data_IF_972072381124
#
_entry.id   IF_972072381124
#
_cell.length_a   1.000
_cell.length_b   1.000
_cell.length_c   1.000
_cell.angle_alpha   90.00
_cell.angle_beta   90.00
_cell.angle_gamma   90.00
#
_symmetry.space_group_name_H-M   'P 1'
#
loop_
_entity.id
_entity.type
_entity.pdbx_description
1 polymer ?
#
# COMPACT_ATOMS: atom_id res chain seq x y z
N UNK A 1 -18.12 -9.39 6.37
CA UNK A 1 -18.57 -7.83 7.22
C UNK A 1 -17.50 -7.46 6.62
N UNK A 2 -17.99 -5.80 5.45
CA UNK A 2 -16.62 -5.67 4.68
C UNK A 2 -15.47 -4.93 5.26
N UNK A 3 -14.33 -5.26 4.90
CA UNK A 3 -13.50 -4.17 5.65
C UNK A 3 -14.11 -2.63 4.52
N UNK A 4 -13.41 -1.79 5.25
CA UNK A 4 -13.84 -0.19 4.56
C UNK A 4 -12.20 -0.71 3.68
N UNK A 5 -11.98 -0.81 2.92
CA UNK A 5 -10.34 -0.67 2.29
C UNK A 5 -9.94 0.54 1.79
N UNK A 6 -8.60 1.22 2.13
CA UNK A 6 -8.17 2.68 1.84
C UNK A 6 -8.42 3.04 -0.05
N UNK A 7 -9.23 3.70 -0.26
CA UNK A 7 -9.60 4.03 -1.38
C UNK A 7 -8.25 5.37 -1.50
N UNK A 8 -7.19 5.09 -1.96
CA UNK A 8 -6.27 5.96 -2.30
C UNK A 8 -6.62 6.06 -3.71
N UNK A 9 -7.62 6.77 -4.36
CA UNK A 9 -7.43 7.83 -5.84
C UNK A 9 -6.89 8.75 -5.70
N UNK A 10 -5.46 9.01 -6.52
CA UNK A 10 -4.41 9.63 -6.23
C UNK A 10 -4.67 10.47 -7.41
N UNK A 11 -5.29 11.27 -8.23
CA UNK A 11 -5.33 12.11 -9.07
C UNK A 11 -4.39 13.64 -8.94
N UNK A 12 -3.69 14.11 -9.78
CA UNK A 12 -2.99 15.24 -9.98
C UNK A 12 -3.18 16.37 -8.80
N UNK A 13 -2.72 16.86 -7.91
CA UNK A 13 -3.23 18.19 -7.01
C UNK A 13 -3.38 18.87 -7.81
N UNK A 14 -4.23 20.09 -8.39
CA UNK A 14 -4.55 21.19 -8.91
C UNK A 14 -4.97 22.07 -7.87
N UNK A 15 -4.11 22.95 -7.23
CA UNK A 15 -4.66 23.95 -5.98
C UNK A 15 -5.72 24.92 -7.02
N UNK A 16 -7.51 23.98 -5.89
CA UNK A 16 -8.37 25.28 -6.50
C UNK A 16 -9.42 24.01 -7.12
N UNK A 17 -9.01 23.04 -7.62
CA UNK A 17 -10.21 21.80 -8.26
C UNK A 17 -10.51 20.91 -7.27
N UNK A 18 -11.87 20.96 -6.25
CA UNK A 18 -12.02 20.28 -5.26
C UNK A 18 -12.22 18.86 -5.34
N UNK A 19 -11.35 18.48 -5.99
CA UNK A 19 -11.37 16.62 -6.34
C UNK A 19 -10.72 15.90 -5.00
N UNK A 20 -11.84 15.37 -4.22
CA UNK A 20 -11.27 13.90 -4.34
C UNK A 20 -10.81 14.26 -2.42
N UNK A 21 -11.45 13.83 -1.40
CA UNK A 21 -11.30 14.08 -0.24
C UNK A 21 -12.14 15.26 0.89
N UNK A 22 -12.09 14.55 1.72
CA UNK A 22 -12.54 15.95 2.88
C UNK A 22 -11.11 16.87 3.50
N UNK A 23 -11.28 18.31 2.53
CA UNK A 23 -10.09 19.42 3.38
C UNK A 23 -9.91 18.76 5.03
N UNK A 24 -8.95 18.99 5.49
CA UNK A 24 -8.89 18.74 6.91
C UNK A 24 -8.29 20.07 7.32
N UNK A 25 -8.82 21.11 8.05
CA UNK A 25 -8.51 22.32 8.26
C UNK A 25 -6.89 22.86 8.84
N UNK A 26 -6.77 23.82 9.21
CA UNK A 26 -5.18 24.28 9.40
C UNK A 26 -4.40 23.27 10.08
N UNK A 27 -4.23 22.16 10.17
CA UNK A 27 -4.10 21.40 11.48
C UNK A 27 -2.45 21.20 10.45
N UNK A 28 -1.28 21.81 11.51
CA UNK A 28 -0.15 21.10 11.43
C UNK A 28 0.65 19.88 12.19
N UNK A 29 1.03 19.68 11.42
CA UNK A 29 1.80 17.65 12.73
C UNK A 29 3.55 18.39 12.82
N UNK A 30 3.66 18.23 13.97
CA UNK A 30 4.79 18.71 14.09
C UNK A 30 5.79 19.59 14.13
N UNK A 31 4.94 20.86 13.38
CA UNK A 31 5.46 22.27 13.02
C UNK A 31 6.13 21.81 11.34
N UNK A 32 6.04 20.87 10.67
CA UNK A 32 6.39 20.48 9.47
C UNK A 32 5.50 20.31 8.63
N UNK A 33 4.40 19.76 8.79
CA UNK A 33 3.68 18.80 7.54
C UNK A 33 1.93 19.81 7.94
N UNK A 34 1.91 20.11 6.64
CA UNK A 34 0.64 20.89 6.82
C UNK A 34 -0.70 20.20 6.09
N UNK A 35 -1.73 19.31 6.73
CA UNK A 35 -2.44 18.34 6.29
C UNK A 35 -3.52 19.38 5.42
N UNK A 36 -3.71 18.86 4.28
CA UNK A 36 -4.42 19.14 3.03
C UNK A 36 -5.90 18.86 3.08
N UNK A 37 -5.71 16.89 2.83
CA UNK A 37 -6.94 16.28 2.39
C UNK A 37 -6.75 15.02 2.89
N UNK A 38 -7.55 14.47 2.87
CA UNK A 38 -7.87 13.31 3.52
C UNK A 38 -7.37 12.44 1.59
N UNK A 39 -6.28 11.65 1.90
CA UNK A 39 -6.90 10.81 0.79
C UNK A 39 -7.13 8.94 0.90
N UNK A 40 -7.68 8.73 1.63
CA UNK A 40 -8.53 7.45 2.34
C UNK A 40 -8.30 7.16 3.95
N UNK A 41 -9.33 6.12 4.61
CA UNK A 41 -9.80 5.87 5.33
C UNK A 41 -9.81 4.59 5.47
N UNK A 42 -8.99 3.76 6.43
CA UNK A 42 -8.93 2.35 6.30
C UNK A 42 -9.63 2.36 7.87
N UNK A 43 -10.17 0.53 7.98
CA UNK A 43 -10.79 0.37 9.34
C UNK A 43 -9.57 0.70 10.44
N UNK A 44 -8.48 1.39 10.67
CA UNK A 44 -7.70 1.32 11.87
C UNK A 44 -6.84 2.49 11.42
N UNK A 45 -6.86 2.96 10.37
CA UNK A 45 -5.94 4.08 9.63
C UNK A 45 -6.61 5.17 9.19
N UNK A 46 -6.15 5.83 8.66
CA UNK A 46 -6.31 7.81 7.89
C UNK A 46 -4.89 7.89 7.49
N UNK A 47 -5.09 8.26 5.51
CA UNK A 47 -3.86 8.69 5.24
C UNK A 47 -4.20 10.02 4.60
N UNK A 48 -3.76 11.13 4.78
CA UNK A 48 -3.27 12.45 4.65
C UNK A 48 -2.58 13.03 3.33
N UNK A 49 -2.58 13.50 2.82
CA UNK A 49 -2.13 14.12 1.57
C UNK A 49 -1.66 15.43 2.81
N UNK A 50 -0.02 15.37 2.78
CA UNK A 50 -0.07 16.92 3.78
C UNK A 50 1.32 17.45 2.77
N UNK A 51 2.02 18.87 3.21
CA UNK A 51 2.86 19.58 2.01
C UNK A 51 4.13 19.43 3.36
N UNK A 52 4.93 19.21 3.33
CA UNK A 52 6.44 19.59 3.85
C UNK A 52 6.04 21.18 3.48
N UNK A 53 6.48 21.94 4.96
CA UNK A 53 6.27 23.61 4.93
C UNK A 53 7.83 23.51 4.71
N UNK A 54 9.12 23.17 4.96
CA UNK A 54 10.08 23.65 4.48
C UNK A 54 10.69 23.06 2.72
N UNK A 55 10.76 21.90 2.64
CA UNK A 55 10.58 21.47 1.12
C UNK A 55 9.84 21.94 0.38
N UNK A 56 8.85 22.39 0.35
CA UNK A 56 7.48 22.74 -0.26
C UNK A 56 7.06 21.34 -0.85
N UNK A 57 7.75 20.26 -0.58
CA UNK A 57 7.26 18.64 -1.44
C UNK A 57 5.84 18.19 -0.27
N UNK A 58 5.29 17.26 -1.50
CA UNK A 58 4.12 16.80 -1.02
C UNK A 58 4.79 15.08 -0.39
N UNK A 59 3.88 14.89 0.89
CA UNK A 59 4.20 13.94 1.79
C UNK A 59 2.70 12.81 1.77
N UNK A 60 2.45 11.64 1.34
CA UNK A 60 1.53 11.00 2.06
C UNK A 60 1.92 10.49 3.74
N UNK A 61 0.95 11.12 4.88
CA UNK A 61 0.99 11.01 6.34
C UNK A 61 -0.15 9.84 6.53
N UNK A 62 0.38 8.35 7.06
CA UNK A 62 -0.46 7.48 7.81
C UNK A 62 -0.59 7.23 8.89
N UNK A 63 -1.88 7.72 9.55
CA UNK A 63 -2.29 8.04 11.03
C UNK A 63 -2.94 6.61 11.52
N UNK A 64 -2.74 6.06 12.57
CA UNK A 64 -2.69 5.19 13.22
C UNK A 64 -3.21 4.99 14.90
N UNK A 65 -4.23 4.87 15.71
CA UNK A 65 -3.90 5.19 17.07
C UNK A 65 -3.74 4.00 17.40
N UNK A 66 -2.76 4.68 18.44
CA UNK A 66 -2.02 3.51 20.01
C UNK A 66 -2.82 2.20 20.47
N UNK A 67 -4.38 2.94 20.28
CA UNK A 67 -5.20 2.50 21.42
C UNK A 67 -5.97 1.22 20.33
N UNK A 68 -5.53 1.13 18.89
CA UNK A 68 -6.29 -0.09 18.10
C UNK A 68 -5.48 -1.25 18.19
N UNK A 69 -6.08 -2.56 17.73
CA UNK A 69 -5.99 -3.38 17.99
C UNK A 69 -4.37 -4.33 16.29
N UNK A 70 -4.65 -3.15 15.68
CA UNK A 70 -3.64 -3.38 14.07
C UNK A 70 -2.80 -2.33 14.60
N UNK A 71 -1.96 -2.12 15.63
CA UNK A 71 -1.04 -1.03 15.69
C UNK A 71 0.19 -1.62 15.89
N UNK A 72 0.43 -2.65 16.29
CA UNK A 72 1.64 -3.67 15.70
C UNK A 72 1.82 -4.12 14.62
N UNK A 73 0.46 -3.95 13.86
CA UNK A 73 0.74 -4.33 12.28
C UNK A 73 1.75 -3.00 11.81
N UNK A 74 0.89 -1.88 12.11
CA UNK A 74 1.56 -0.43 11.57
C UNK A 74 3.15 -0.14 11.37
N UNK A 75 3.22 -0.58 13.41
CA UNK A 75 5.09 -0.86 13.58
C UNK A 75 5.55 -1.78 12.43
N UNK A 76 4.82 -2.76 12.62
CA UNK A 76 5.86 -4.01 11.28
C UNK A 76 5.71 -3.57 9.48
N UNK A 77 5.24 -2.90 9.17
CA UNK A 77 5.05 -2.36 8.07
C UNK A 77 6.00 -0.79 8.22
N UNK A 78 6.11 -0.34 9.63
CA UNK A 78 6.89 0.56 8.88
C UNK A 78 8.55 0.43 8.91
N UNK A 79 9.07 -1.05 10.02
CA UNK A 79 10.07 -1.82 10.11
C UNK A 79 10.75 -2.56 8.65
N UNK A 80 9.30 -3.15 7.98
CA UNK A 80 9.91 -3.19 6.95
C UNK A 80 9.81 -2.48 5.95
N UNK A 81 9.26 -1.60 5.42
CA UNK A 81 9.55 -0.25 4.64
C UNK A 81 10.93 0.34 4.73
N UNK A 82 11.28 0.51 5.71
CA UNK A 82 12.44 1.29 5.80
C UNK A 82 13.84 0.89 5.61
N UNK A 83 13.51 -0.69 5.33
CA UNK A 83 14.95 -1.29 4.60
C UNK A 83 14.59 -1.26 3.36
N UNK A 84 13.87 -1.37 2.83
CA UNK A 84 13.39 -1.37 1.54
C UNK A 84 14.18 -0.49 1.01
N UNK A 85 14.80 -0.50 -0.62
CA UNK A 85 15.25 0.34 -1.89
C UNK A 85 15.10 0.12 -2.97
N UNK A 86 14.11 0.43 -3.54
CA UNK A 86 13.25 -0.38 -4.55
C UNK A 86 12.39 1.04 -5.45
N UNK A 87 12.69 1.75 -6.64
CA UNK A 87 11.99 3.03 -7.14
C UNK A 87 10.74 2.06 -7.67
N UNK A 88 10.03 0.85 -7.01
CA UNK A 88 8.60 0.62 -7.13
C UNK A 88 8.06 0.47 -5.69
N UNK A 89 8.76 1.19 -4.77
CA UNK A 89 8.47 0.84 -3.30
C UNK A 89 8.76 2.18 -2.58
N UNK A 90 7.20 3.14 -1.93
CA UNK A 90 7.43 4.17 -1.27
C UNK A 90 8.96 4.16 -0.18
N UNK A 91 8.97 5.54 -0.46
CA UNK A 91 10.17 6.34 0.48
C UNK A 91 9.56 6.43 1.76
N UNK A 92 10.08 6.06 2.88
CA UNK A 92 10.08 5.86 4.21
C UNK A 92 10.76 7.30 4.74
N UNK A 93 10.16 8.12 4.80
CA UNK A 93 10.72 10.08 5.62
C UNK A 93 11.07 9.51 6.98
N UNK A 94 9.98 9.84 7.37
CA UNK A 94 10.00 9.85 8.91
C UNK A 94 8.90 8.85 9.53
N UNK A 95 9.30 8.82 10.78
CA UNK A 95 7.72 7.75 12.04
C UNK A 95 7.74 8.62 13.19
N UNK A 96 7.11 9.32 12.95
CA UNK A 96 6.43 10.47 14.08
C UNK A 96 5.55 9.56 15.43
N UNK A 97 5.35 10.26 16.15
CA UNK A 97 4.73 9.87 17.76
C UNK A 97 4.46 10.75 18.34
N UNK A 98 2.65 10.68 18.70
CA UNK A 98 2.40 11.30 19.66
C UNK A 98 1.46 10.34 20.84
N UNK A 99 0.77 10.71 22.06
CA UNK A 99 0.40 10.27 22.89
C UNK A 99 0.05 9.07 22.71
N UNK A 100 -1.06 9.53 21.77
CA UNK A 100 -2.32 8.40 21.40
C UNK A 100 -2.35 7.31 19.94
N UNK A 101 -1.48 8.72 19.15
CA UNK A 101 -1.50 8.35 17.98
C UNK A 101 -0.02 8.35 17.46
N UNK A 102 0.43 7.60 16.09
CA UNK A 102 1.46 7.54 15.11
C UNK A 102 1.34 7.38 14.15
N UNK A 103 2.64 8.44 13.24
CA UNK A 103 2.14 8.70 11.77
C UNK A 103 3.64 8.39 10.97
N UNK A 104 3.09 7.56 9.94
CA UNK A 104 4.26 6.97 8.86
C UNK A 104 4.26 8.01 7.41
N UNK A 105 5.30 8.93 7.61
CA UNK A 105 5.24 9.93 6.71
C UNK A 105 6.46 9.02 5.21
N UNK A 106 5.28 9.27 4.30
CA UNK A 106 6.00 8.47 2.87
C UNK A 106 5.98 9.10 1.64
N UNK A 107 6.76 8.57 0.64
CA UNK A 107 6.89 9.46 -0.74
C UNK A 107 5.01 9.39 -0.72
N UNK A 108 4.58 10.67 -1.48
CA UNK A 108 2.91 10.58 -2.20
C UNK A 108 3.66 10.53 -3.47
N UNK A 109 2.86 9.14 -3.91
CA UNK A 109 2.83 9.08 -5.51
C UNK A 109 1.47 9.19 -6.20
N UNK A 110 1.41 9.84 -7.07
CA UNK A 110 0.58 10.19 -8.12
C UNK A 110 0.65 9.32 -9.17
N UNK A 111 -0.85 8.65 -9.50
CA UNK A 111 -1.24 7.59 -10.06
C UNK A 111 -2.49 7.25 -9.84
N UNK A 112 -2.54 6.15 -11.14
CA UNK A 112 -4.18 5.50 -11.08
C UNK A 112 -3.73 4.06 -10.32
N UNK A 113 -5.15 3.63 -9.64
CA UNK A 113 -4.61 2.27 -9.46
C UNK A 113 -4.96 1.31 -10.37
N UNK A 114 -4.47 -0.03 -10.45
CA UNK A 114 -5.00 -1.10 -11.24
C UNK A 114 -6.95 -1.17 -11.02
N UNK A 115 -6.99 -0.65 -9.89
CA UNK A 115 -8.45 -0.95 -10.15
C UNK A 115 -9.18 0.11 -10.39
N UNK A 116 -8.56 1.35 -10.40
CA UNK A 116 -9.34 2.48 -10.97
C UNK A 116 -8.94 2.34 -12.89
N UNK A 117 -7.86 1.84 -13.08
CA UNK A 117 -8.09 1.77 -14.73
C UNK A 117 -8.58 0.68 -15.16
N UNK A 118 -9.17 -0.45 -14.64
CA UNK A 118 -9.96 -1.54 -14.96
C UNK A 118 -11.39 -1.14 -15.24
N UNK A 119 -11.68 -0.40 -13.78
CA UNK A 119 -13.17 0.46 -14.00
C UNK A 119 -13.24 1.17 -14.80
N UNK A 120 -12.10 1.92 -15.45
CA UNK A 120 -12.77 3.32 -16.59
C UNK A 120 -12.16 2.18 -17.69
N UNK A 121 -11.87 1.58 -17.77
CA UNK A 121 -11.26 0.74 -19.46
C UNK A 121 -11.61 -0.64 -19.76
N UNK A 122 -12.43 -1.33 -18.71
CA UNK A 122 -13.41 -2.80 -18.26
C UNK A 122 -12.08 -3.49 -18.34
N UNK A 123 -11.11 -3.62 -19.24
CA UNK A 123 -9.70 -4.55 -18.99
C UNK A 123 -8.50 -4.16 -19.98
N UNK A 124 -7.33 -4.62 -19.50
CA UNK A 124 -6.06 -4.20 -19.75
C UNK A 124 -5.67 -5.08 -21.60
N UNK A 125 -4.99 -4.54 -22.25
CA UNK A 125 -4.84 -5.45 -23.47
C UNK A 125 -3.29 -6.50 -23.27
N UNK A 126 -2.90 -7.32 -23.43
CA UNK A 126 -2.56 -8.19 -23.40
C UNK A 126 -0.93 -8.05 -23.23
N UNK A 127 -0.17 -7.15 -24.09
CA UNK A 127 0.90 -6.20 -24.24
C UNK A 127 1.14 -5.35 -22.77
N UNK A 128 0.15 -4.85 -22.49
CA UNK A 128 0.22 -3.90 -21.36
C UNK A 128 0.17 -4.86 -19.97
N UNK A 129 -0.27 -5.97 -20.08
CA UNK A 129 -0.74 -6.73 -19.28
C UNK A 129 0.55 -7.51 -18.72
N UNK A 130 1.19 -7.74 -19.75
CA UNK A 130 2.76 -8.04 -19.76
C UNK A 130 3.80 -7.39 -19.30
N UNK A 131 3.36 -6.13 -19.53
CA UNK A 131 4.72 -5.56 -19.75
C UNK A 131 4.29 -4.84 -17.87
N UNK A 132 3.37 -4.85 -17.31
CA UNK A 132 3.20 -4.46 -16.21
C UNK A 132 3.34 -5.72 -15.02
N UNK A 133 2.98 -7.07 -15.68
CA UNK A 133 3.32 -8.36 -15.22
C UNK A 133 4.88 -8.26 -14.52
N UNK A 134 5.99 -8.26 -15.73
CA UNK A 134 7.19 -7.94 -15.53
C UNK A 134 7.78 -7.37 -14.56
N UNK A 135 6.95 -5.72 -14.23
CA UNK A 135 7.67 -4.90 -13.02
C UNK A 135 7.08 -5.45 -11.72
N UNK A 136 5.48 -6.08 -11.83
CA UNK A 136 4.94 -6.78 -10.36
C UNK A 136 5.94 -8.23 -10.33
N UNK A 137 6.34 -8.55 -11.12
CA UNK A 137 7.43 -9.96 -10.93
C UNK A 137 8.82 -9.53 -10.19
N UNK A 138 9.07 -8.54 -10.76
CA UNK A 138 10.12 -8.02 -10.32
C UNK A 138 10.55 -7.06 -8.96
N UNK A 139 9.42 -6.62 -8.72
CA UNK A 139 8.52 -6.23 -7.31
C UNK A 139 8.95 -7.70 -6.28
N UNK A 140 8.17 -8.28 -6.78
CA UNK A 140 7.96 -9.30 -5.66
C UNK A 140 9.22 -10.05 -5.77
N UNK A 141 9.90 -10.33 -6.72
CA UNK A 141 11.01 -10.93 -6.30
C UNK A 141 12.39 -10.33 -5.90
N UNK A 142 12.04 -8.80 -5.65
CA UNK A 142 12.70 -8.01 -4.74
C UNK A 142 12.35 -8.09 -3.14
N UNK A 143 11.34 -7.93 -2.64
CA UNK A 143 10.66 -8.39 -2.00
C UNK A 143 11.38 -9.64 -0.75
N UNK A 144 11.48 -10.62 -2.11
CA UNK A 144 11.78 -12.74 -1.95
C UNK A 144 13.39 -12.40 -1.80
N UNK A 145 13.91 -11.31 -1.96
CA UNK A 145 15.56 -11.10 -2.21
C UNK A 145 16.26 -10.14 -1.40
N UNK A 146 15.41 -9.03 -0.51
CA UNK A 146 15.84 -7.54 -0.56
C UNK A 146 16.90 -7.73 0.65
N UNK A 147 16.31 -8.99 1.83
CA UNK A 147 17.00 -9.50 2.61
C UNK A 147 17.24 -10.65 2.95
N UNK A 148 18.18 -11.03 4.32
CA UNK A 148 18.37 -12.35 4.40
C UNK A 148 17.29 -13.74 4.66
N UNK A 149 16.24 -12.97 4.70
CA UNK A 149 14.65 -13.48 5.25
C UNK A 149 13.74 -12.85 4.30
N UNK A 150 13.04 -13.52 3.24
CA UNK A 150 12.46 -13.20 2.48
C UNK A 150 11.31 -12.31 3.10
N UNK A 151 10.51 -11.43 2.46
CA UNK A 151 9.49 -10.59 2.76
C UNK A 151 8.26 -10.87 1.88
N UNK A 152 7.21 -11.37 2.76
CA UNK A 152 6.51 -12.09 1.70
C UNK A 152 5.19 -10.20 1.48
N UNK A 153 4.73 -10.22 1.20
CA UNK A 153 3.61 -8.91 0.30
C UNK A 153 2.21 -9.34 0.94
N UNK A 154 1.58 -10.55 0.33
CA UNK A 154 0.39 -11.03 0.85
C UNK A 154 -0.87 -10.43 0.75
N UNK A 155 -1.09 -9.42 0.16
CA UNK A 155 -2.22 -8.50 0.23
C UNK A 155 -2.17 -7.87 -1.70
N UNK A 156 -1.28 -8.70 -2.33
CA UNK A 156 -1.39 -8.23 -4.09
C UNK A 156 -3.03 -8.07 -5.13
N UNK A 157 -3.34 -7.00 -4.75
CA UNK A 157 -4.59 -6.30 -5.36
C UNK A 157 -4.74 -5.26 -6.21
N UNK A 158 -5.37 -5.32 -6.67
CA UNK A 158 -5.91 -3.98 -7.58
C UNK A 158 -5.62 -2.81 -7.03
N UNK A 159 -5.64 -2.15 -5.99
CA UNK A 159 -6.20 -1.60 -5.48
C UNK A 159 -4.43 -0.94 -4.35
N UNK A 160 -3.84 -2.00 -4.42
CA UNK A 160 -2.75 -2.02 -3.71
C UNK A 160 -1.42 -1.70 -4.87
N UNK A 161 -1.59 -1.34 -5.97
CA UNK A 161 -0.97 -1.28 -7.09
C UNK A 161 -0.94 -0.16 -7.91
N UNK A 162 0.00 1.15 -7.74
CA UNK A 162 -0.39 2.31 -8.60
C UNK A 162 -0.05 2.19 -10.01
N UNK A 163 0.00 2.98 -11.11
CA UNK A 163 0.62 3.18 -12.09
C UNK A 163 0.86 4.70 -12.31
N UNK A 164 2.56 4.66 -12.27
CA UNK A 164 3.09 6.12 -11.83
C UNK A 164 4.07 6.26 -12.96
N UNK A 165 3.69 7.22 -14.22
CA UNK A 165 4.61 7.21 -15.30
C UNK A 165 5.00 5.90 -16.07
N UNK A 166 4.08 5.14 -16.52
CA UNK A 166 4.16 3.61 -16.76
C UNK A 166 4.80 2.88 -15.83
N UNK A 167 5.44 3.24 -14.48
CA UNK A 167 5.83 2.58 -13.38
C UNK A 167 4.81 2.02 -12.33
N UNK A 168 4.94 0.64 -11.97
CA UNK A 168 4.33 0.07 -10.90
C UNK A 168 4.41 0.09 -9.57
N UNK A 169 4.42 0.85 -8.89
CA UNK A 169 4.01 1.16 -7.30
C UNK A 169 3.63 0.18 -6.32
N UNK A 170 4.01 -0.22 -5.53
CA UNK A 170 3.17 -0.96 -4.63
C UNK A 170 3.17 -0.56 -3.47
N UNK A 171 1.84 -0.21 -2.74
CA UNK A 171 1.15 0.50 -1.40
C UNK A 171 0.96 -0.28 -0.72
N UNK A 172 0.81 -0.06 0.37
CA UNK A 172 0.19 -0.84 1.81
C UNK A 172 0.88 -1.77 2.08
N UNK A 173 1.76 -2.13 2.95
CA UNK A 173 2.35 -3.13 3.68
C UNK A 173 1.94 -3.76 5.06
N UNK A 174 0.75 -3.46 4.69
CA UNK A 174 0.24 -3.61 6.21
C UNK A 174 -0.31 -4.84 6.80
N UNK A 175 0.01 -5.90 5.72
CA UNK A 175 0.05 -7.62 5.47
C UNK A 175 1.56 -8.44 5.32
N UNK A 176 1.86 -7.69 4.94
CA UNK A 176 3.44 -7.67 4.74
C UNK A 176 4.10 -8.88 6.09
N UNK A 177 4.77 -9.52 5.62
CA UNK A 177 5.36 -10.16 6.67
C UNK A 177 7.11 -11.25 6.47
N UNK A 178 7.54 -10.97 7.40
CA UNK A 178 8.97 -12.10 7.32
C UNK A 178 8.82 -13.49 7.44
N UNK A 179 9.49 -13.97 6.14
CA UNK A 179 9.42 -15.48 6.42
C UNK A 179 10.00 -16.13 7.21
N UNK A 180 10.45 -15.85 8.43
CA UNK A 180 11.26 -16.42 9.72
C UNK A 180 10.82 -17.58 9.82
N UNK A 181 9.88 -18.38 9.85
CA UNK A 181 9.60 -19.61 10.24
C UNK A 181 9.35 -19.56 11.85
N UNK A 182 8.93 -18.57 12.51
CA UNK A 182 8.45 -18.22 13.66
C UNK A 182 7.30 -18.55 13.50
N UNK A 183 6.52 -19.25 14.68
CA UNK A 183 5.17 -19.28 14.98
C UNK A 183 3.78 -18.24 14.80
N UNK A 184 3.85 -18.29 13.33
CA UNK A 184 2.64 -17.56 13.06
C UNK A 184 1.34 -18.29 14.22
N UNK A 185 0.51 -17.41 14.40
CA UNK A 185 -0.65 -17.72 14.60
C UNK A 185 -1.38 -17.48 12.80
N UNK A 186 -2.24 -18.54 12.93
CA UNK A 186 -2.66 -18.90 11.75
C UNK A 186 -3.75 -17.46 11.24
N UNK A 187 -3.03 -16.48 10.08
CA UNK A 187 -3.34 -15.58 9.84
C UNK A 187 -4.61 -15.75 8.92
N UNK A 188 -5.78 -15.76 9.31
CA UNK A 188 -7.08 -15.49 7.75
C UNK A 188 -7.21 -14.13 7.57
N UNK A 189 -6.20 -13.90 6.42
CA UNK A 189 -6.81 -12.62 5.74
C UNK A 189 -6.59 -12.95 4.22
N UNK A 190 -6.97 -11.88 3.44
CA UNK A 190 -6.57 -11.91 2.19
C UNK A 190 -7.77 -11.29 1.70
N UNK A 191 -7.85 -10.78 0.40
CA UNK A 191 -8.41 -9.86 -0.59
C UNK A 191 -9.28 -11.02 -0.77
N UNK A 192 -10.52 -11.41 -1.06
CA UNK A 192 -11.51 -12.20 -1.68
C UNK A 192 -10.93 -11.73 -3.23
N UNK A 193 -11.19 -13.34 -3.83
CA UNK A 193 -10.93 -13.34 -5.71
C UNK A 193 -9.02 -13.23 -5.75
N UNK A 194 -8.23 -12.71 -4.71
CA UNK A 194 -6.51 -12.36 -4.73
C UNK A 194 -6.01 -13.29 -3.69
N UNK A 195 -6.99 -13.78 -2.61
CA UNK A 195 -6.05 -14.29 -1.90
C UNK A 195 -5.96 -16.13 -2.37
N UNK A 196 -4.73 -16.80 -1.75
CA UNK A 196 -4.10 -17.71 -2.14
C UNK A 196 -5.05 -18.86 -1.04
N UNK A 197 -5.38 -20.11 -1.82
CA UNK A 197 -5.35 -21.29 -0.71
C UNK A 197 -5.72 -20.59 0.46
N UNK A 198 -3.70 -21.09 1.05
CA UNK A 198 -3.07 -21.20 1.87
C UNK A 198 -3.25 -20.18 3.53
N UNK A 199 -3.75 -19.08 2.46
CA UNK A 199 -4.20 -17.95 3.54
C UNK A 199 -5.48 -18.08 4.31
N UNK A 200 -6.75 -19.16 3.91
CA UNK A 200 -7.52 -18.78 4.48
C UNK A 200 -7.66 -20.05 5.84
N UNK A 201 -6.54 -21.17 5.29
CA UNK A 201 -6.37 -22.14 6.14
C UNK A 201 -5.04 -22.07 7.19
N UNK A 202 -4.93 -23.34 7.93
CA UNK A 202 -3.79 -24.00 8.87
C UNK A 202 -2.14 -24.33 8.06
N UNK A 203 -2.45 -23.64 6.68
CA UNK A 203 -1.44 -24.27 5.87
C UNK A 203 -0.12 -22.67 6.03
N UNK A 204 1.21 -23.82 5.75
CA UNK A 204 1.87 -22.21 5.50
C UNK A 204 2.05 -21.40 4.97
N UNK A 205 2.39 -20.31 5.00
CA UNK A 205 2.78 -19.07 3.65
C UNK A 205 4.33 -19.18 3.66
N UNK A 206 4.79 -19.02 2.30
CA UNK A 206 5.55 -18.79 1.26
C UNK A 206 5.39 -17.94 0.25
N UNK A 207 7.04 -17.94 -0.23
CA UNK A 207 6.90 -17.20 -1.44
C UNK A 207 5.80 -17.27 -2.78
N UNK A 208 5.26 -18.64 -2.98
CA UNK A 208 4.60 -19.17 -3.61
C UNK A 208 2.95 -18.62 -3.42
N UNK A 209 2.80 -18.44 -1.88
CA UNK A 209 1.43 -16.95 -1.58
C UNK A 209 1.46 -15.96 -2.57
N UNK A 210 2.18 -15.58 -2.78
CA UNK A 210 2.65 -13.94 -3.91
C UNK A 210 2.35 -14.52 -5.22
N UNK A 211 3.07 -15.25 -5.61
CA UNK A 211 3.27 -15.90 -7.11
C UNK A 211 1.48 -16.26 -7.41
N UNK A 212 0.87 -16.82 -6.04
CA UNK A 212 -0.23 -17.24 -6.36
C UNK A 212 -0.99 -15.74 -7.13
N UNK A 213 -1.36 -14.89 -6.29
CA UNK A 213 -1.54 -13.51 -5.98
C UNK A 213 -1.42 -12.54 -7.43
N UNK A 214 -0.23 -12.81 -7.91
CA UNK A 214 0.38 -12.73 -8.90
C UNK A 214 -0.29 -13.00 -10.60
N UNK A 215 -1.15 -14.41 -10.53
CA UNK A 215 -1.69 -15.11 -11.00
C UNK A 215 -3.20 -14.47 -11.26
N UNK A 216 -3.66 -14.42 -9.98
CA UNK A 216 -5.18 -13.90 -9.79
C UNK A 216 -4.89 -12.19 -10.61
N UNK A 217 -4.36 -11.21 -9.68
CA UNK A 217 -4.32 -10.09 -10.33
C UNK A 217 -4.13 -9.87 -11.87
N UNK A 218 -3.12 -11.28 -12.78
CA UNK A 218 -3.30 -10.40 -13.99
C UNK A 218 -4.26 -11.51 -14.89
N UNK A 219 -4.71 -12.49 -14.04
CA UNK A 219 -5.95 -13.02 -14.61
C UNK A 219 -6.74 -11.37 -14.60
N UNK A 220 -7.47 -10.79 -13.83
CA UNK A 220 -8.31 -9.79 -13.39
C UNK A 220 -8.01 -8.57 -14.41
N UNK A 221 -6.81 -8.30 -14.46
CA UNK A 221 -6.34 -7.00 -15.65
C UNK A 221 -6.85 -7.73 -17.01
N UNK A 222 -6.80 -8.83 -17.13
CA UNK A 222 -6.82 -9.49 -18.50
C UNK A 222 -8.50 -9.01 -19.04
N UNK A 223 -9.31 -9.84 -17.85
CA UNK A 223 -10.65 -10.37 -17.77
C UNK A 223 -11.55 -8.57 -17.24
N UNK A 224 -11.51 -8.29 -16.29
CA UNK A 224 -12.13 -7.32 -16.03
C UNK A 224 -12.92 -7.71 -14.12
#
# INVERSE_FOLDING_TARGET
>A
MHSQEIYIKIKPYKRGTGQGGEPVGDTILFGKYELIRTLGRGRCSTVYLAKHLELDEYRAVKCVSKMDTDYERFKKEALILKRLRHPGIPIVYDLEEEAFQSYLIEEFLEGDSFYDLIREKGHLNQDTVIRYGIQICDLVQYLHSAEQIPILYLDLQPKNLLVCHEQVKLLDFDHADFLDGANREPMRFGTPGYAAPEQSGDMELGVYTDVYQIGALLFWLLTG
#
